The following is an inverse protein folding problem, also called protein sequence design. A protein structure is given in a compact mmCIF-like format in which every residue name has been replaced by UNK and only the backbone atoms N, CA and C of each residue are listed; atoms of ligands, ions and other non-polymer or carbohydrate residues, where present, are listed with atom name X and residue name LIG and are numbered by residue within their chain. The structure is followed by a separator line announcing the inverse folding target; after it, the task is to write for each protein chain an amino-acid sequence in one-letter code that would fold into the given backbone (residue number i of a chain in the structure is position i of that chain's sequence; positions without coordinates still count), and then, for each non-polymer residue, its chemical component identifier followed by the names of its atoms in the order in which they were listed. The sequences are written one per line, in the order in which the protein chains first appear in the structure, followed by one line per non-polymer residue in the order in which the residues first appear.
data_IF_284062349631
#
_entry.id   IF_284062349631
#
_cell.length_a   1.000
_cell.length_b   1.000
_cell.length_c   1.000
_cell.angle_alpha   90.00
_cell.angle_beta   90.00
_cell.angle_gamma   90.00
#
_symmetry.space_group_name_H-M   'P 1'
#
loop_
_entity.id
_entity.type
_entity.pdbx_description
1 polymer ?
#
# COMPACT_ATOMS: atom_id res chain seq x y z
N UNK A 1 -20.71 -16.23 8.38
CA UNK A 1 -20.33 -15.13 6.70
C UNK A 1 -20.80 -15.48 5.70
N UNK A 2 -20.90 -14.97 4.46
CA UNK A 2 -20.68 -15.80 3.14
C UNK A 2 -19.70 -15.00 2.69
N UNK A 3 -18.89 -16.22 2.77
CA UNK A 3 -17.66 -17.02 2.08
C UNK A 3 -17.76 -16.68 0.63
N UNK A 4 -17.16 -15.66 0.44
CA UNK A 4 -17.21 -15.31 -1.30
C UNK A 4 -16.53 -16.78 -1.73
N UNK A 5 -17.20 -17.20 -2.94
CA UNK A 5 -16.36 -18.12 -3.45
C UNK A 5 -15.26 -17.92 -4.31
N UNK A 6 -14.12 -18.47 -4.10
CA UNK A 6 -12.58 -18.07 -4.86
C UNK A 6 -13.27 -18.67 -6.57
N UNK A 7 -14.12 -19.03 -6.94
CA UNK A 7 -14.50 -19.10 -8.19
C UNK A 7 -15.49 -17.44 -8.89
N UNK A 8 -15.87 -17.23 -7.74
CA UNK A 8 -16.60 -16.02 -8.54
C UNK A 8 -15.12 -14.94 -8.81
N UNK A 9 -14.08 -14.68 -7.92
CA UNK A 9 -13.20 -13.86 -7.74
C UNK A 9 -12.38 -13.75 -8.94
N UNK A 10 -12.02 -15.12 -9.68
CA UNK A 10 -11.22 -15.58 -10.63
C UNK A 10 -11.04 -14.68 -12.06
N UNK A 11 -12.38 -14.27 -12.39
CA UNK A 11 -12.34 -13.15 -13.60
C UNK A 11 -11.60 -11.56 -12.92
N UNK A 12 -11.93 -11.36 -12.33
CA UNK A 12 -11.05 -9.96 -11.17
C UNK A 12 -9.70 -10.44 -10.74
N UNK A 13 -9.21 -11.68 -10.28
CA UNK A 13 -8.41 -11.83 -11.05
C UNK A 13 -7.45 -11.87 -11.64
N UNK A 14 -7.97 -12.25 -13.00
CA UNK A 14 -7.09 -13.01 -14.46
C UNK A 14 -7.21 -11.16 -14.77
N UNK A 15 -8.30 -10.55 -14.96
CA UNK A 15 -8.27 -9.31 -15.04
C UNK A 15 -6.87 -8.23 -14.56
N UNK A 16 -6.69 -8.69 -12.95
CA UNK A 16 -5.81 -8.16 -12.48
C UNK A 16 -4.47 -8.37 -12.72
N UNK A 17 -4.36 -9.77 -13.13
CA UNK A 17 -3.00 -10.15 -13.59
C UNK A 17 -2.62 -10.01 -14.72
N UNK A 18 -3.33 -9.27 -16.05
CA UNK A 18 -3.16 -9.42 -17.31
C UNK A 18 -2.89 -7.48 -17.30
N UNK A 19 -1.53 -7.50 -17.02
CA UNK A 19 -0.72 -6.60 -17.09
C UNK A 19 -0.54 -5.54 -18.19
N UNK A 20 -0.90 -6.06 -19.16
CA UNK A 20 -1.13 -5.61 -20.78
C UNK A 20 -1.88 -4.84 -20.91
N UNK A 21 -3.26 -4.77 -20.15
CA UNK A 21 -4.53 -4.71 -20.43
C UNK A 21 -4.92 -3.36 -19.24
N UNK A 22 -4.51 -2.29 -19.29
CA UNK A 22 -4.54 -1.25 -18.71
C UNK A 22 -6.02 -0.59 -17.78
N UNK A 23 -6.64 -0.38 -18.86
CA UNK A 23 -8.46 -0.65 -18.99
C UNK A 23 -8.90 -1.42 -17.84
N UNK A 24 -8.44 -2.92 -17.47
CA UNK A 24 -8.92 -4.17 -17.06
C UNK A 24 -8.28 -3.67 -15.15
N UNK A 25 -7.14 -3.41 -15.74
CA UNK A 25 -6.70 -3.49 -14.21
C UNK A 25 -7.47 -2.58 -13.82
N UNK A 26 -7.47 -0.77 -14.05
CA UNK A 26 -8.10 0.03 -13.57
C UNK A 26 -9.28 -0.43 -12.59
N UNK A 27 -10.37 -1.05 -13.51
CA UNK A 27 -11.71 -1.15 -13.75
C UNK A 27 -12.01 -2.08 -12.32
N UNK A 28 -10.83 -3.51 -11.90
CA UNK A 28 -10.91 -3.86 -10.88
C UNK A 28 -10.84 -2.96 -9.88
N UNK A 29 -9.73 -2.60 -9.99
CA UNK A 29 -9.22 -1.41 -8.62
C UNK A 29 -10.06 -0.68 -8.58
N UNK A 30 -10.96 0.16 -9.07
CA UNK A 30 -12.05 0.64 -8.46
C UNK A 30 -13.79 -0.40 -8.45
N UNK A 31 -13.70 -1.18 -8.73
CA UNK A 31 -14.80 -2.06 -8.17
C UNK A 31 -14.31 -2.34 -6.98
N UNK A 32 -12.86 -2.83 -6.59
CA UNK A 32 -12.87 -3.01 -5.02
C UNK A 32 -12.74 -2.13 -4.31
N UNK A 33 -12.60 -1.06 -4.98
CA UNK A 33 -12.51 0.65 -3.84
C UNK A 33 -13.93 0.70 -3.25
N UNK A 34 -15.01 0.45 -4.55
CA UNK A 34 -16.12 0.47 -4.27
C UNK A 34 -16.95 -0.37 -3.09
N UNK A 35 -16.82 -1.80 -3.30
CA UNK A 35 -16.96 -2.52 -2.43
C UNK A 35 -16.44 -2.91 -1.43
N UNK A 36 -15.05 -2.43 -1.24
CA UNK A 36 -14.27 -2.62 0.07
C UNK A 36 -14.81 -1.57 1.01
N UNK A 37 -15.18 -0.40 0.45
CA UNK A 37 -15.83 0.38 1.64
C UNK A 37 -16.90 0.23 2.35
N UNK A 38 -17.59 -1.40 2.03
CA UNK A 38 -18.87 -1.99 2.54
C UNK A 38 -18.12 -3.21 3.16
N UNK A 39 -17.62 -3.75 2.22
CA UNK A 39 -16.90 -4.69 2.84
C UNK A 39 -15.96 -5.24 2.76
N UNK A 40 -14.69 -4.95 3.82
CA UNK A 40 -13.13 -4.57 3.33
C UNK A 40 -12.55 -6.10 3.15
N UNK A 41 -12.94 -7.17 3.86
CA UNK A 41 -12.45 -8.25 4.27
C UNK A 41 -12.30 -9.00 3.04
N UNK A 42 -12.84 -8.41 1.88
CA UNK A 42 -12.84 -8.86 0.45
C UNK A 42 -11.24 -8.82 0.22
N UNK A 43 -10.45 -8.01 0.46
CA UNK A 43 -9.26 -7.54 0.23
C UNK A 43 -8.53 -8.65 0.49
N UNK A 44 -8.71 -9.12 1.30
CA UNK A 44 -7.78 -10.47 1.76
C UNK A 44 -7.33 -11.39 0.77
N UNK A 45 -8.37 -11.56 -0.54
CA UNK A 45 -8.31 -12.90 -1.54
C UNK A 45 -7.30 -11.69 -2.27
N UNK A 46 -7.51 -10.57 -2.40
CA UNK A 46 -6.85 -9.68 -3.30
C UNK A 46 -5.12 -9.12 -3.02
N UNK A 47 -4.58 -9.25 -1.83
CA UNK A 47 -3.56 -9.00 -0.94
C UNK A 47 -2.50 -9.00 -1.88
N UNK A 48 -2.29 -10.20 -2.45
CA UNK A 48 -0.66 -10.64 -3.09
C UNK A 48 -0.98 -9.68 -4.52
N UNK A 49 -1.85 -9.78 -5.08
CA UNK A 49 -2.09 -9.42 -6.21
C UNK A 49 -1.64 -7.70 -5.73
N UNK A 50 -2.72 -7.09 -5.32
CA UNK A 50 -1.91 -5.46 -5.11
C UNK A 50 -0.35 -5.07 -4.61
N UNK A 51 0.09 -6.11 -3.67
CA UNK A 51 1.53 -6.04 -3.30
C UNK A 51 2.26 -5.99 -4.74
N UNK A 52 1.65 -6.92 -6.31
CA UNK A 52 2.77 -6.89 -7.30
C UNK A 52 2.26 -5.29 -7.75
N UNK A 53 1.47 -4.78 -7.46
CA UNK A 53 0.70 -3.06 -8.21
C UNK A 53 1.60 -2.07 -7.42
N UNK A 54 2.42 -2.17 -6.83
CA UNK A 54 2.76 -1.12 -5.65
C UNK A 54 3.97 -0.48 -6.45
N UNK A 55 4.22 -1.63 -7.47
CA UNK A 55 5.74 -1.08 -8.26
C UNK A 55 5.25 -0.44 -10.23
N UNK A 56 4.10 -0.43 -10.12
CA UNK A 56 3.68 -0.38 -11.82
C UNK A 56 3.85 0.86 -12.13
N UNK A 57 3.95 0.66 -13.21
CA UNK A 57 4.49 1.85 -14.37
C UNK A 57 3.18 2.96 -14.21
N UNK A 58 2.48 2.79 -13.96
CA UNK A 58 1.01 3.62 -14.30
C UNK A 58 0.70 4.28 -12.47
N UNK A 59 0.85 5.76 -12.19
CA UNK A 59 0.39 6.27 -11.21
C UNK A 59 -0.84 5.82 -10.06
N UNK A 60 -1.92 5.79 -11.57
CA UNK A 60 -3.24 5.69 -11.02
C UNK A 60 -3.54 4.42 -10.25
N UNK A 61 -2.81 3.39 -10.84
CA UNK A 61 -2.76 1.99 -10.75
C UNK A 61 -2.20 1.55 -9.23
N UNK A 62 -0.74 2.26 -9.14
CA UNK A 62 0.16 2.27 -7.66
C UNK A 62 -1.02 2.94 -6.79
N UNK A 63 -1.64 4.24 -7.18
CA UNK A 63 -2.14 4.84 -5.56
C UNK A 63 -3.71 4.42 -5.57
N UNK A 64 -3.99 3.56 -5.95
CA UNK A 64 -5.65 2.50 -6.30
C UNK A 64 -5.03 1.36 -5.31
N UNK A 65 -3.69 0.60 -5.54
CA UNK A 65 -2.99 -0.83 -5.41
C UNK A 65 -2.65 -0.26 -3.25
N UNK A 66 -2.03 0.85 -3.16
CA UNK A 66 -1.48 1.30 -2.18
C UNK A 66 -2.58 1.33 -1.18
N UNK A 67 -4.01 2.33 -1.75
CA UNK A 67 -4.97 2.63 -0.96
C UNK A 67 -5.54 1.15 -0.40
N UNK A 68 -5.78 0.48 -1.47
CA UNK A 68 -6.32 -0.22 -1.22
C UNK A 68 -5.75 -1.84 0.03
N UNK A 69 -4.42 -1.64 -0.24
CA UNK A 69 -3.59 -2.29 0.50
C UNK A 69 -3.53 -1.96 1.72
N UNK A 70 -3.41 -0.08 2.11
CA UNK A 70 -3.70 0.19 3.63
C UNK A 70 -4.86 -0.50 4.43
N UNK A 71 -6.04 -0.03 3.39
CA UNK A 71 -7.31 -0.61 3.83
C UNK A 71 -7.29 -1.96 4.64
N UNK A 72 -6.53 -2.77 3.67
CA UNK A 72 -6.57 -4.34 4.06
C UNK A 72 -5.69 -4.22 5.54
N UNK A 73 -4.38 -3.81 5.30
CA UNK A 73 -3.45 -4.04 7.02
C UNK A 73 -4.26 -2.93 8.19
N UNK A 74 -4.98 -2.01 8.21
CA UNK A 74 -5.24 -1.49 8.76
C UNK A 74 -6.43 -2.65 9.39
N UNK A 75 -7.09 -3.00 9.14
CA UNK A 75 -7.72 -4.35 9.15
C UNK A 75 -7.06 -5.65 9.94
N UNK A 76 -5.93 -5.65 9.41
CA UNK A 76 -5.10 -6.80 9.88
C UNK A 76 -3.84 -6.36 9.58
N UNK A 77 -3.72 -5.73 10.96
CA UNK A 77 -2.15 -4.96 11.53
C UNK A 77 -0.80 -6.23 11.49
N UNK A 78 -1.20 -7.26 11.66
CA UNK A 78 -0.28 -8.36 11.77
C UNK A 78 0.17 -8.87 10.36
N UNK A 79 -0.23 -8.56 9.30
CA UNK A 79 0.45 -9.03 7.82
C UNK A 79 0.75 -7.99 7.55
N UNK A 80 1.26 -6.96 8.22
CA UNK A 80 2.67 -5.65 7.44
C UNK A 80 3.46 -6.03 7.87
N UNK A 81 3.77 -6.96 7.91
CA UNK A 81 5.18 -8.03 8.22
C UNK A 81 5.50 -8.36 6.82
N UNK A 82 4.18 -9.16 6.26
CA UNK A 82 4.81 -9.47 4.86
C UNK A 82 4.64 -8.40 3.60
N UNK A 83 4.12 -7.47 4.01
CA UNK A 83 4.35 -6.49 3.41
C UNK A 83 5.56 -5.38 3.13
N UNK A 84 6.61 -5.56 4.01
CA UNK A 84 7.35 -4.81 4.83
C UNK A 84 8.22 -4.81 3.93
N UNK A 85 8.87 -5.93 3.21
CA UNK A 85 9.95 -6.16 1.94
C UNK A 85 9.70 -4.78 0.83
N UNK A 86 8.25 -5.14 0.10
CA UNK A 86 7.76 -4.50 -0.99
C UNK A 86 7.63 -3.47 -0.40
N UNK A 87 6.81 -2.89 0.49
CA UNK A 87 6.92 -1.29 0.62
C UNK A 87 8.40 -0.73 0.71
N UNK A 88 9.38 -1.33 1.46
CA UNK A 88 10.93 -0.89 1.53
C UNK A 88 11.56 -0.95 -0.16
N UNK A 89 11.16 -1.91 -0.59
CA UNK A 89 11.44 -1.70 -1.80
C UNK A 89 11.18 -0.38 -2.93
N UNK A 90 9.61 -0.18 -2.20
CA UNK A 90 8.98 0.83 -3.22
C UNK A 90 9.95 2.22 -2.50
N UNK A 91 10.06 2.33 -1.29
CA UNK A 91 11.17 3.55 -0.87
C UNK A 91 12.69 3.82 -1.33
N UNK A 92 13.02 2.62 -1.90
CA UNK A 92 14.57 2.54 -2.27
C UNK A 92 14.48 2.77 -3.99
N UNK A 93 13.65 2.41 -4.27
CA UNK A 93 13.05 2.89 -5.82
C UNK A 93 14.26 3.72 -6.84
N UNK A 94 14.94 3.35 -7.60
CA UNK A 94 15.41 4.60 -8.43
C UNK A 94 14.68 5.54 -9.12
N UNK A 95 13.48 4.72 -9.39
CA UNK A 95 12.49 5.34 -10.04
C UNK A 95 11.53 6.58 -9.59
N UNK A 96 11.48 7.77 -9.65
CA UNK A 96 11.29 8.62 -8.75
C UNK A 96 9.26 8.67 -8.74
N UNK A 97 8.79 8.24 -9.73
CA UNK A 97 7.61 8.26 -9.76
C UNK A 97 7.00 6.50 -8.28
N UNK A 98 7.48 5.42 -8.51
CA UNK A 98 7.48 5.12 -7.60
C UNK A 98 7.65 5.16 -5.79
N UNK A 99 8.69 5.90 -5.56
CA UNK A 99 8.94 6.75 -4.60
C UNK A 99 8.12 7.70 -4.14
N UNK A 100 7.33 8.79 -4.81
CA UNK A 100 6.68 9.39 -4.19
C UNK A 100 5.32 8.95 -4.35
N UNK A 101 4.61 7.31 -4.78
CA UNK A 101 3.62 7.23 -4.48
C UNK A 101 3.89 6.58 -3.23
N UNK A 102 4.92 5.80 -2.49
CA UNK A 102 5.01 5.47 -1.39
C UNK A 102 5.07 6.20 -0.35
N UNK A 103 5.46 7.44 -0.62
CA UNK A 103 5.91 9.01 0.46
C UNK A 103 4.47 9.19 0.90
N UNK A 104 3.11 8.92 -0.55
CA UNK A 104 1.94 9.37 0.03
C UNK A 104 1.49 8.50 1.22
N UNK A 105 2.15 7.55 1.36
CA UNK A 105 1.15 6.48 2.25
C UNK A 105 2.34 5.95 3.71
N UNK A 106 3.46 6.48 3.33
CA UNK A 106 4.42 6.83 4.86
C UNK A 106 4.31 6.86 5.67
N UNK A 107 3.08 7.57 6.57
CA UNK A 107 2.74 7.38 7.44
C UNK A 107 2.10 6.57 8.05
N UNK A 108 0.76 5.56 7.64
CA UNK A 108 0.24 4.92 7.39
C UNK A 108 0.77 3.51 7.18
N UNK A 109 2.10 3.31 6.73
CA UNK A 109 2.51 2.41 6.87
C UNK A 109 3.73 2.09 7.94
N UNK A 110 4.17 3.27 8.27
CA UNK A 110 4.95 3.54 9.48
C UNK A 110 4.39 2.77 11.12
N UNK A 111 3.02 3.23 11.18
CA UNK A 111 2.05 3.22 11.93
C UNK A 111 2.03 1.61 12.41
N UNK A 112 1.78 1.14 11.21
CA UNK A 112 0.93 -0.82 10.63
C UNK A 112 2.20 -1.30 11.09
N UNK A 113 3.79 -0.73 11.08
CA UNK A 113 5.45 -1.75 11.10
C UNK A 113 5.56 -0.40 12.40
N UNK A 114 5.04 -0.74 13.55
CA UNK A 114 5.96 0.33 14.30
C UNK A 114 7.34 0.03 15.48
N UNK A 115 7.46 -1.68 14.84
CA UNK A 115 8.78 -2.22 15.40
C UNK A 115 9.81 -1.99 14.51
N UNK A 116 9.85 -1.52 12.90
CA UNK A 116 10.44 -1.27 11.84
C UNK A 116 10.59 -0.02 11.65
N UNK A 117 10.11 1.17 11.72
CA UNK A 117 9.82 2.27 11.88
C UNK A 117 11.19 3.17 11.85
N UNK A 118 12.02 3.23 12.25
CA UNK A 118 13.54 3.52 12.03
C UNK A 118 13.84 3.34 11.20
N UNK A 119 14.25 2.35 10.53
CA UNK A 119 14.57 1.49 9.36
C UNK A 119 13.59 2.54 8.32
N UNK A 120 12.43 2.47 8.27
CA UNK A 120 11.21 3.08 7.36
C UNK A 120 11.70 4.69 6.90
N UNK A 121 11.60 4.86 8.52
CA UNK A 121 11.77 6.59 8.49
C UNK A 121 13.38 7.01 7.66
N UNK A 122 14.34 6.33 8.14
CA UNK A 122 15.85 6.31 7.23
C UNK A 122 16.00 6.22 5.77
N UNK A 123 14.87 5.25 5.50
CA UNK A 123 15.08 4.63 3.81
C UNK A 123 14.51 5.95 2.91
N UNK A 124 13.10 6.88 3.43
CA UNK A 124 12.33 7.77 3.21
C UNK A 124 13.00 9.27 3.14
N UNK A 125 13.84 9.33 3.84
CA UNK A 125 14.84 10.60 3.68
C UNK A 125 15.72 10.62 2.80
N UNK A 126 16.74 8.88 3.10
CA UNK A 126 17.77 9.11 1.57
C UNK A 126 17.00 9.18 0.37
N UNK A 127 16.21 8.59 0.33
CA UNK A 127 15.00 8.59 -0.66
C UNK A 127 14.70 9.85 -1.32
N UNK A 128 14.53 10.62 -0.22
CA UNK A 128 14.12 11.95 -0.77
C UNK A 128 15.33 12.91 -0.95
N UNK A 129 16.33 12.98 -0.45
CA UNK A 129 17.64 13.53 -0.77
C UNK A 129 17.91 12.90 -2.64
N UNK A 130 18.05 12.07 -2.46
CA UNK A 130 17.99 11.37 -4.09
C UNK A 130 17.36 12.02 -5.01
N UNK A 131 15.65 12.16 -4.84
CA UNK A 131 15.15 12.45 -5.26
C UNK A 131 14.43 13.87 -5.54
N UNK A 132 14.93 15.01 -4.83
CA UNK A 132 14.80 16.27 -4.44
C UNK A 132 14.01 16.29 -4.23
N UNK A 133 12.81 15.61 -3.42
CA UNK A 133 11.71 15.76 -2.51
C UNK A 133 11.71 15.77 -1.30
N UNK A 134 10.82 16.88 -0.77
CA UNK A 134 10.78 17.53 0.49
C UNK A 134 9.40 16.87 1.03
N UNK A 135 9.99 15.96 2.03
CA UNK A 135 8.89 14.81 2.62
C UNK A 135 8.65 15.37 4.63
N UNK A 136 9.25 16.71 4.67
CA UNK A 136 9.43 16.87 5.89
C UNK A 136 7.57 16.96 6.71
N UNK A 137 6.26 17.57 5.53
CA UNK A 137 5.76 17.20 6.02
C UNK A 137 4.93 16.29 6.51
N UNK A 138 5.24 14.67 5.95
CA UNK A 138 5.14 13.24 6.15
C UNK A 138 5.52 12.64 7.02
N UNK A 139 6.90 13.40 7.29
CA UNK A 139 7.63 12.62 8.44
C UNK A 139 6.93 13.23 9.80
N UNK A 140 6.78 14.49 9.70
CA UNK A 140 6.17 15.20 11.34
C UNK A 140 5.22 14.61 11.73
N UNK A 141 4.04 14.15 9.99
CA UNK A 141 2.88 13.11 10.50
C UNK A 141 3.32 11.68 10.85
N UNK A 142 4.57 11.10 10.78
CA UNK A 142 4.72 10.11 10.66
C UNK A 142 5.15 9.75 11.83
N UNK A 143 6.05 10.69 12.72
CA UNK A 143 6.60 10.84 14.00
C UNK A 143 5.41 11.11 15.16
N UNK A 144 4.56 12.23 14.96
CA UNK A 144 3.31 12.41 15.61
C UNK A 144 2.54 10.94 16.02
N UNK A 145 1.92 10.40 15.28
CA UNK A 145 0.99 9.10 15.08
C UNK A 145 1.97 8.38 15.47
N UNK A 146 3.31 7.72 15.60
CA UNK A 146 4.08 6.82 16.98
C UNK A 146 4.49 7.59 17.90
N UNK A 147 4.05 9.08 18.42
CA UNK A 147 4.38 9.26 19.84
C UNK A 147 3.22 8.89 20.29
N UNK A 148 1.76 9.06 19.52
CA UNK A 148 0.71 8.89 20.09
C UNK A 148 0.19 7.40 20.73
N UNK A 149 0.75 6.55 19.27
CA UNK A 149 0.60 5.47 19.76
C UNK A 149 0.79 4.95 20.87
N UNK A 150 2.14 5.15 21.80
CA UNK A 150 3.14 4.94 22.67
C UNK A 150 1.67 5.38 24.16
N UNK A 151 0.65 6.19 23.81
CA UNK A 151 -0.11 6.56 24.96
C UNK A 151 -1.46 5.89 24.76
N UNK A 152 -1.61 4.79 24.04
CA UNK A 152 -2.59 3.77 23.85
C UNK A 152 -2.99 2.88 24.77
N UNK A 153 -1.95 2.35 25.32
CA UNK A 153 -1.67 1.23 26.01
C UNK A 153 -1.21 2.18 27.72
#
# INVERSE_FOLDING_TARGET
MPLWKTKQLEPFINKLSNRSNYEEVLFVLNELDTVSERQPIILSQFAIYLKSLLEDNDDKIRDYAFNLLMRYLRLNPNEAKHFYKSYKDCLISEKNKIYNSAIKFLSDFILLSSDKSEILIREAIRGSQKHNIDISGKLYESIRLLRLEKYVY
#
